data_IF_967051005951
#
_entry.id   IF_967051005951
#
_cell.length_a   1.000
_cell.length_b   1.000
_cell.length_c   1.000
_cell.angle_alpha   90.00
_cell.angle_beta   90.00
_cell.angle_gamma   90.00
#
_symmetry.space_group_name_H-M   'P 1'
#
loop_
_entity.id
_entity.type
_entity.pdbx_description
1 polymer ?
#
# COMPACT_ATOMS: atom_id res chain seq x y z
N UNK A 1 28.07 -14.16 -8.43
CA UNK A 1 26.80 -14.79 -8.95
C UNK A 1 26.63 -16.45 -8.61
N UNK A 2 25.30 -16.30 -7.72
CA UNK A 2 25.28 -17.58 -7.14
C UNK A 2 24.82 -18.74 -8.28
N UNK A 3 25.36 -19.73 -8.71
CA UNK A 3 25.45 -21.22 -9.56
C UNK A 3 24.03 -21.12 -9.55
N UNK A 4 23.09 -20.59 -10.70
CA UNK A 4 21.40 -21.54 -10.87
C UNK A 4 22.01 -23.25 -10.59
N UNK A 5 21.72 -23.97 -9.69
CA UNK A 5 21.82 -25.17 -9.63
C UNK A 5 20.42 -25.36 -10.94
N UNK A 6 20.31 -26.33 -11.86
CA UNK A 6 19.64 -27.10 -12.41
C UNK A 6 18.02 -27.52 -11.57
N UNK A 7 17.13 -26.60 -11.16
CA UNK A 7 15.87 -27.38 -10.80
C UNK A 7 15.08 -26.87 -11.87
N UNK A 8 14.82 -27.81 -12.39
CA UNK A 8 13.39 -28.06 -13.66
C UNK A 8 12.58 -27.08 -13.87
N UNK A 9 12.19 -26.54 -15.09
CA UNK A 9 11.12 -25.60 -15.19
C UNK A 9 9.74 -26.35 -14.40
N UNK A 10 9.11 -25.36 -14.06
CA UNK A 10 8.05 -26.03 -13.16
C UNK A 10 6.66 -25.51 -14.34
N UNK A 11 5.72 -25.72 -15.12
CA UNK A 11 4.85 -25.11 -16.24
C UNK A 11 3.68 -25.38 -15.40
N UNK A 12 2.91 -23.80 -15.26
CA UNK A 12 1.55 -23.51 -14.55
C UNK A 12 0.77 -23.54 -15.85
N UNK A 13 -0.43 -24.65 -16.15
CA UNK A 13 -1.22 -24.04 -17.23
C UNK A 13 -2.79 -23.59 -16.27
N UNK A 14 -3.26 -22.66 -16.99
CA UNK A 14 -3.82 -21.84 -16.73
C UNK A 14 -4.93 -21.81 -18.03
N UNK A 15 -6.44 -22.39 -17.90
CA UNK A 15 -7.89 -21.62 -18.69
C UNK A 15 -8.04 -20.80 -18.19
N UNK A 16 -8.52 -19.39 -19.18
CA UNK A 16 -8.87 -17.90 -18.85
C UNK A 16 -9.99 -18.24 -19.72
N UNK A 17 -10.81 -16.88 -20.03
CA UNK A 17 -11.68 -16.50 -20.90
C UNK A 17 -11.32 -15.34 -21.51
N UNK A 18 -11.83 -14.68 -21.66
CA UNK A 18 -11.77 -12.72 -21.99
C UNK A 18 -12.06 -11.78 -20.47
N UNK A 19 -11.12 -11.76 -19.98
CA UNK A 19 -11.42 -11.23 -18.79
C UNK A 19 -10.67 -9.63 -18.75
N UNK A 20 -11.75 -8.57 -17.92
CA UNK A 20 -11.85 -7.01 -17.73
C UNK A 20 -10.41 -7.35 -16.77
N UNK A 21 -9.48 -6.23 -16.89
CA UNK A 21 -8.32 -5.77 -16.00
C UNK A 21 -8.41 -6.21 -14.94
N UNK A 22 -9.82 -6.08 -14.12
CA UNK A 22 -9.59 -6.34 -12.33
C UNK A 22 -9.00 -7.99 -12.56
N UNK A 23 -10.26 -8.53 -13.63
CA UNK A 23 -10.56 -10.39 -13.76
C UNK A 23 -9.16 -10.70 -13.34
N UNK A 24 -7.91 -9.78 -14.36
CA UNK A 24 -6.60 -10.28 -15.23
C UNK A 24 -5.48 -10.27 -14.06
N UNK A 25 -6.25 -9.16 -13.25
CA UNK A 25 -4.80 -8.96 -11.93
C UNK A 25 -5.36 -9.92 -11.03
N UNK A 26 -6.67 -10.24 -10.48
CA UNK A 26 -6.78 -11.51 -9.41
C UNK A 26 -6.26 -12.70 -10.21
N UNK A 27 -6.66 -13.05 -11.41
CA UNK A 27 -6.04 -13.99 -12.09
C UNK A 27 -4.47 -14.57 -11.43
N UNK A 28 -4.02 -13.00 -11.84
CA UNK A 28 -2.16 -12.69 -11.56
C UNK A 28 -1.94 -12.79 -10.11
N UNK A 29 -2.80 -12.50 -9.48
CA UNK A 29 -2.48 -12.97 -7.75
C UNK A 29 -3.33 -14.63 -7.17
N UNK A 30 -4.15 -14.48 -8.39
CA UNK A 30 -3.94 -16.68 -7.66
C UNK A 30 -2.93 -17.25 -8.08
N UNK A 31 -2.21 -17.34 -9.31
CA UNK A 31 -1.02 -17.55 -9.66
C UNK A 31 0.10 -17.49 -8.91
N UNK A 32 0.58 -16.65 -8.53
CA UNK A 32 1.55 -16.15 -7.69
C UNK A 32 0.98 -16.44 -6.39
N UNK A 33 0.01 -17.04 -5.52
CA UNK A 33 -0.18 -17.35 -4.60
C UNK A 33 0.52 -19.06 -4.85
N UNK A 34 0.04 -19.73 -5.90
CA UNK A 34 0.73 -21.43 -5.90
C UNK A 34 2.18 -21.00 -5.93
N UNK A 35 3.12 -20.04 -5.93
CA UNK A 35 4.66 -19.60 -6.35
C UNK A 35 5.07 -19.88 -4.99
N UNK A 36 5.78 -21.03 -4.56
CA UNK A 36 6.22 -21.25 -3.06
C UNK A 36 7.94 -21.36 -3.06
N UNK A 37 8.96 -20.60 -4.18
CA UNK A 37 10.03 -20.85 -3.93
C UNK A 37 10.32 -19.40 -4.50
N UNK A 38 11.26 -18.90 -4.52
CA UNK A 38 11.58 -17.63 -5.87
C UNK A 38 12.07 -18.17 -7.13
N UNK A 39 11.42 -17.50 -7.91
CA UNK A 39 11.38 -17.94 -9.37
C UNK A 39 11.56 -16.40 -10.25
N UNK A 40 11.84 -16.96 -11.92
CA UNK A 40 12.13 -15.91 -12.63
C UNK A 40 10.76 -16.83 -13.58
N UNK A 41 10.00 -16.04 -13.87
CA UNK A 41 8.69 -16.20 -14.33
C UNK A 41 8.44 -15.65 -16.08
N UNK A 42 8.33 -16.06 -17.11
CA UNK A 42 8.13 -16.12 -18.43
C UNK A 42 6.26 -16.91 -18.33
N UNK A 43 5.64 -15.95 -19.18
CA UNK A 43 4.36 -15.83 -19.57
C UNK A 43 4.23 -15.97 -21.12
N UNK A 44 3.75 -17.17 -21.51
CA UNK A 44 3.60 -17.64 -22.70
C UNK A 44 2.79 -17.79 -23.09
N UNK A 45 2.11 -17.67 -24.36
CA UNK A 45 0.60 -18.05 -25.20
C UNK A 45 -0.10 -17.10 -24.45
N UNK A 46 0.17 -16.29 -23.84
CA UNK A 46 -0.85 -15.20 -23.37
C UNK A 46 -1.43 -13.78 -24.13
N UNK A 47 -2.57 -14.10 -24.69
CA UNK A 47 -3.27 -12.69 -25.55
C UNK A 47 -3.61 -11.55 -24.92
N UNK A 48 -3.62 -11.41 -23.27
CA UNK A 48 -4.15 -10.32 -22.54
C UNK A 48 -2.84 -9.55 -22.33
N UNK A 49 -3.02 -8.57 -21.54
CA UNK A 49 -1.98 -7.70 -20.68
C UNK A 49 -1.06 -8.32 -19.57
N UNK A 50 0.64 -8.98 -20.06
CA UNK A 50 0.92 -9.48 -19.63
C UNK A 50 1.21 -8.67 -18.57
N UNK A 51 1.72 -6.92 -18.36
CA UNK A 51 1.71 -6.03 -17.78
C UNK A 51 0.76 -6.07 -16.15
N UNK A 52 -0.57 -6.57 -16.65
CA UNK A 52 -1.60 -6.50 -15.34
C UNK A 52 -1.63 -7.76 -14.78
N UNK A 53 -1.13 -8.62 -15.35
CA UNK A 53 -1.41 -10.15 -15.18
C UNK A 53 0.05 -10.24 -13.80
N UNK A 54 1.16 -9.34 -14.30
CA UNK A 54 2.49 -9.58 -13.77
C UNK A 54 2.63 -8.75 -12.53
N UNK A 55 1.58 -7.76 -12.85
CA UNK A 55 1.15 -6.96 -11.45
C UNK A 55 0.63 -7.62 -10.30
N UNK A 56 -0.50 -8.45 -10.73
CA UNK A 56 -0.99 -9.20 -9.99
C UNK A 56 -0.38 -10.20 -9.14
N UNK A 57 0.44 -10.80 -10.42
CA UNK A 57 1.80 -11.86 -9.49
C UNK A 57 2.26 -10.91 -8.11
N UNK A 58 3.05 -10.38 -8.71
CA UNK A 58 3.76 -9.13 -7.62
C UNK A 58 2.81 -8.90 -6.38
N UNK A 59 1.59 -8.04 -6.49
CA UNK A 59 0.92 -8.36 -5.05
C UNK A 59 0.76 -9.49 -4.54
N UNK A 60 0.78 -10.96 -5.04
CA UNK A 60 0.56 -11.74 -3.88
C UNK A 60 1.86 -12.02 -2.98
N UNK A 61 2.79 -11.39 -3.18
CA UNK A 61 4.12 -11.47 -2.17
C UNK A 61 4.27 -10.62 -0.99
N UNK A 62 3.10 -9.96 -1.07
CA UNK A 62 2.75 -9.23 0.12
C UNK A 62 2.66 -9.75 1.59
N UNK A 63 3.49 -9.45 2.84
CA UNK A 63 3.72 -10.28 3.52
C UNK A 63 3.62 -9.30 4.87
N UNK A 64 2.89 -9.39 5.94
CA UNK A 64 3.41 -8.24 6.97
C UNK A 64 3.37 -9.04 8.59
N UNK A 65 4.78 -9.20 8.47
CA UNK A 65 5.20 -10.29 9.69
C UNK A 65 6.29 -9.61 10.91
N UNK A 66 5.84 -7.99 10.95
CA UNK A 66 6.52 -7.24 11.84
C UNK A 66 5.94 -7.47 13.11
N UNK A 67 5.09 -8.02 13.18
CA UNK A 67 4.63 -7.76 14.83
C UNK A 67 4.51 -10.02 15.10
N UNK A 68 5.53 -10.45 14.46
CA UNK A 68 5.36 -12.05 14.59
C UNK A 68 6.57 -12.15 15.46
N UNK A 69 6.23 -13.18 16.09
CA UNK A 69 7.37 -13.63 16.84
C UNK A 69 8.18 -14.69 16.43
N UNK A 70 7.89 -15.46 15.21
CA UNK A 70 7.92 -16.30 14.82
C UNK A 70 8.14 -15.53 12.71
N UNK A 71 9.22 -15.37 12.55
CA UNK A 71 8.92 -15.36 11.04
C UNK A 71 8.50 -16.21 10.02
N UNK A 72 7.84 -16.32 8.99
CA UNK A 72 7.44 -17.06 8.26
C UNK A 72 8.62 -17.60 7.26
N UNK A 73 8.46 -18.41 6.38
CA UNK A 73 9.37 -18.56 5.49
C UNK A 73 9.46 -17.55 4.98
N UNK A 74 11.18 -17.50 4.44
CA UNK A 74 11.58 -16.60 3.53
C UNK A 74 10.98 -15.65 1.97
N UNK A 75 10.90 -14.47 2.21
CA UNK A 75 10.02 -13.64 1.15
C UNK A 75 10.32 -14.15 -0.23
N UNK A 76 9.44 -14.83 -0.90
CA UNK A 76 9.65 -15.12 -2.18
C UNK A 76 9.59 -14.12 -3.65
N UNK A 77 11.42 -14.07 -3.73
CA UNK A 77 11.29 -13.21 -4.73
C UNK A 77 10.73 -13.95 -6.17
N UNK A 78 9.42 -12.48 -7.35
CA UNK A 78 9.51 -13.15 -8.04
C UNK A 78 10.09 -12.36 -9.14
N UNK A 79 11.07 -12.39 -10.05
CA UNK A 79 11.52 -11.54 -11.32
C UNK A 79 10.61 -12.24 -12.72
N UNK A 80 10.96 -11.53 -13.65
CA UNK A 80 9.92 -12.14 -14.63
C UNK A 80 10.92 -11.90 -15.92
N UNK A 81 11.16 -12.49 -17.34
CA UNK A 81 12.01 -12.23 -18.16
C UNK A 81 11.96 -10.70 -18.88
N UNK A 82 12.74 -10.70 -19.34
CA UNK A 82 13.20 -9.38 -20.27
C UNK A 82 11.95 -8.86 -20.81
N UNK A 83 11.37 -9.43 -21.34
CA UNK A 83 9.71 -9.97 -22.25
C UNK A 83 8.99 -8.89 -21.51
N UNK A 84 8.54 -8.93 -20.06
CA UNK A 84 7.68 -8.38 -19.78
C UNK A 84 8.11 -6.77 -19.15
N UNK A 85 7.46 -5.66 -19.67
CA UNK A 85 7.81 -4.45 -18.73
C UNK A 85 7.70 -3.83 -17.13
N UNK A 86 8.29 -4.43 -16.41
CA UNK A 86 7.65 -4.48 -15.09
C UNK A 86 8.41 -3.19 -14.13
N UNK A 87 8.93 -2.34 -15.20
CA UNK A 87 9.14 -1.19 -14.00
C UNK A 87 8.33 -0.29 -13.46
N UNK A 88 7.27 -0.08 -14.14
CA UNK A 88 6.36 0.76 -13.46
C UNK A 88 5.28 0.18 -12.42
N UNK A 89 5.33 -1.93 -13.13
CA UNK A 89 4.74 -2.31 -11.53
C UNK A 89 5.26 -2.85 -10.45
N UNK A 90 6.52 -2.94 -10.24
CA UNK A 90 7.56 -2.46 -9.20
C UNK A 90 6.85 -1.38 -7.95
N UNK A 91 7.37 0.11 -9.18
CA UNK A 91 6.68 1.03 -8.70
C UNK A 91 5.75 0.91 -7.78
N UNK A 92 4.43 0.46 -8.41
CA UNK A 92 2.97 0.06 -8.02
C UNK A 92 2.62 -0.43 -6.93
N UNK A 93 3.61 -1.80 -7.41
CA UNK A 93 3.33 -2.62 -5.52
C UNK A 93 4.44 -2.68 -4.83
N UNK A 94 5.49 -1.47 -4.69
CA UNK A 94 5.84 -0.87 -3.58
C UNK A 94 5.11 0.19 -3.08
N UNK A 95 4.45 1.27 -3.43
CA UNK A 95 3.56 2.16 -3.12
C UNK A 95 2.33 1.16 -2.92
N UNK A 96 1.76 0.23 -2.80
CA UNK A 96 0.68 -0.80 -2.74
C UNK A 96 1.06 -1.54 -1.34
N UNK A 97 2.38 -1.68 -1.29
CA UNK A 97 2.81 -2.72 0.03
C UNK A 97 3.18 -1.59 1.27
N UNK A 98 3.64 0.00 0.70
CA UNK A 98 3.75 1.03 1.69
C UNK A 98 2.26 1.11 2.46
N UNK A 99 1.29 1.35 1.63
CA UNK A 99 -0.17 1.52 2.02
C UNK A 99 -0.50 0.68 3.16
N UNK A 100 -0.41 -1.32 2.75
CA UNK A 100 -0.89 -2.03 3.13
C UNK A 100 -0.20 -2.16 4.64
N UNK A 101 1.21 -2.01 4.64
CA UNK A 101 2.09 -1.80 5.80
C UNK A 101 1.81 -0.35 6.82
N UNK A 102 1.10 0.21 6.31
CA UNK A 102 0.74 1.51 7.19
C UNK A 102 -0.94 0.99 7.87
N UNK A 103 -1.69 0.47 6.70
CA UNK A 103 -3.30 0.06 7.49
C UNK A 103 -2.71 -1.00 8.20
N UNK A 104 -1.62 -2.10 8.42
CA UNK A 104 -1.68 -2.91 9.03
C UNK A 104 -1.28 -2.91 10.32
N UNK A 105 -0.12 -1.76 10.68
CA UNK A 105 0.56 -1.21 11.88
C UNK A 105 -0.63 -0.83 12.68
N UNK A 106 -0.54 -1.32 13.87
CA UNK A 106 -1.63 -1.26 15.19
C UNK A 106 -1.70 -0.02 15.50
N UNK A 107 -2.59 0.86 15.74
CA UNK A 107 -2.91 2.68 15.80
C UNK A 107 -2.07 2.74 17.40
N UNK A 108 -1.91 2.09 18.37
CA UNK A 108 -0.74 2.48 19.43
C UNK A 108 0.68 2.46 18.94
N UNK A 109 0.91 1.92 17.78
CA UNK A 109 1.95 2.33 17.00
C UNK A 109 2.14 3.28 15.53
N UNK A 110 0.72 3.42 15.52
CA UNK A 110 0.95 3.91 13.82
C UNK A 110 0.13 5.60 14.84
N UNK A 111 1.30 6.52 15.40
CA UNK A 111 0.41 7.80 15.57
C UNK A 111 0.53 8.73 14.78
N UNK A 112 -0.17 9.80 15.06
CA UNK A 112 -0.35 10.57 13.68
C UNK A 112 1.51 11.60 13.46
N UNK A 113 2.40 11.37 14.46
CA UNK A 113 3.80 11.22 14.20
C UNK A 113 4.26 10.44 13.88
N UNK A 114 4.69 8.99 14.00
CA UNK A 114 4.70 8.26 13.30
C UNK A 114 4.73 8.14 11.46
N UNK A 115 3.22 8.54 11.52
CA UNK A 115 2.70 8.43 10.18
C UNK A 115 3.26 9.50 9.20
N UNK A 116 3.33 10.61 9.81
CA UNK A 116 4.17 12.27 9.50
C UNK A 116 5.72 11.65 9.32
N UNK A 117 6.24 10.84 10.17
CA UNK A 117 7.78 10.66 9.82
C UNK A 117 8.11 10.03 8.93
N UNK A 118 6.99 8.75 8.79
CA UNK A 118 7.14 7.83 7.46
C UNK A 118 6.85 8.67 6.01
N UNK A 119 5.98 9.70 5.73
CA UNK A 119 5.78 10.26 4.91
C UNK A 119 7.16 11.10 4.54
N UNK A 120 7.73 11.95 5.74
CA UNK A 120 8.83 12.55 5.50
C UNK A 120 10.07 11.94 4.67
N UNK A 121 10.07 10.36 4.98
CA UNK A 121 10.69 9.66 4.97
C UNK A 121 10.69 8.93 3.43
N UNK A 122 10.01 8.98 2.62
CA UNK A 122 10.07 8.74 1.57
C UNK A 122 10.75 9.61 0.88
N UNK A 123 11.67 8.76 0.19
CA UNK A 123 12.14 9.89 -1.07
C UNK A 123 11.55 9.89 -2.03
N UNK A 124 11.25 11.10 -2.19
CA UNK A 124 10.45 12.18 -3.42
C UNK A 124 10.61 13.31 -3.53
N UNK A 125 10.28 13.82 -4.31
CA UNK A 125 10.80 14.96 -4.85
C UNK A 125 9.13 16.14 -4.35
N UNK A 126 8.66 16.24 -3.45
CA UNK A 126 7.30 16.45 -2.82
C UNK A 126 7.84 17.28 -1.68
N UNK A 127 7.85 18.52 -1.61
CA UNK A 127 7.74 19.05 -0.72
C UNK A 127 7.29 18.99 0.87
N UNK A 128 6.83 18.79 1.41
CA UNK A 128 5.79 18.44 3.09
C UNK A 128 5.56 19.48 3.89
N UNK A 129 4.82 20.33 4.23
CA UNK A 129 4.65 21.18 5.01
C UNK A 129 3.45 20.43 5.79
N UNK A 130 3.86 20.67 7.30
CA UNK A 130 3.13 19.83 8.38
C UNK A 130 2.91 21.39 9.44
N UNK A 131 1.43 20.76 9.12
CA UNK A 131 0.31 22.23 10.34
C UNK A 131 -0.08 21.68 11.25
N UNK A 132 0.12 22.26 12.64
CA UNK A 132 0.15 21.34 13.88
C UNK A 132 -1.05 21.96 14.71
N UNK A 133 -1.82 21.45 15.49
CA UNK A 133 -3.14 21.49 16.07
C UNK A 133 -3.16 23.69 16.50
N UNK A 134 -1.81 24.12 16.55
CA UNK A 134 -2.29 25.71 16.83
C UNK A 134 -2.21 26.31 15.55
N UNK A 135 -1.58 26.17 14.05
CA UNK A 135 -1.94 26.28 13.53
C UNK A 135 -3.62 25.71 12.58
N UNK A 136 -4.23 24.94 13.05
CA UNK A 136 -5.56 24.52 12.82
C UNK A 136 -6.46 25.36 13.23
N UNK A 137 -6.26 26.06 14.65
CA UNK A 137 -7.07 27.14 15.59
C UNK A 137 -7.06 27.76 14.55
N UNK A 138 -5.51 28.40 14.75
CA UNK A 138 -5.69 29.71 14.42
C UNK A 138 -6.43 30.36 12.32
N UNK A 139 -6.45 28.76 11.41
CA UNK A 139 -6.81 28.81 10.28
C UNK A 139 -8.20 28.43 10.04
N UNK A 140 -9.04 27.82 11.56
CA UNK A 140 -10.77 27.23 11.94
C UNK A 140 -10.53 26.42 11.01
N UNK A 141 -10.11 25.42 11.35
CA UNK A 141 -10.30 23.96 11.60
C UNK A 141 -10.64 22.97 11.77
N UNK A 142 -12.32 23.84 12.24
CA UNK A 142 -12.92 23.26 13.30
C UNK A 142 -13.34 21.68 13.01
N UNK A 143 -13.63 21.40 12.29
CA UNK A 143 -14.14 19.59 12.32
C UNK A 143 -12.82 18.92 12.29
N UNK A 144 -11.28 19.08 11.87
CA UNK A 144 -10.60 18.60 12.23
C UNK A 144 -10.01 18.44 13.91
N UNK A 145 -10.28 19.75 14.26
CA UNK A 145 -9.80 19.72 15.55
C UNK A 145 -11.12 19.30 16.49
N UNK A 146 -12.51 19.17 16.30
CA UNK A 146 -13.12 18.35 16.67
C UNK A 146 -12.94 16.74 16.74
N UNK A 147 -12.86 15.87 15.84
CA UNK A 147 -12.63 15.05 16.07
C UNK A 147 -11.32 14.52 16.28
N UNK A 148 -10.15 15.14 16.28
CA UNK A 148 -9.48 15.25 16.94
C UNK A 148 -8.94 15.25 18.86
N UNK A 149 -9.92 16.12 19.40
CA UNK A 149 -10.16 16.94 20.81
C UNK A 149 -10.13 15.50 21.89
N UNK A 150 -11.01 14.48 21.23
CA UNK A 150 -10.97 13.28 22.21
C UNK A 150 -9.56 12.44 22.45
N UNK A 151 -8.92 12.77 21.62
CA UNK A 151 -7.45 11.88 21.73
C UNK A 151 -6.81 12.33 22.35
N UNK A 152 -5.79 11.76 23.07
CA UNK A 152 -4.34 12.36 23.74
C UNK A 152 -2.99 12.53 22.79
N UNK A 153 -3.34 12.27 21.34
CA UNK A 153 -2.98 12.20 19.86
C UNK A 153 -3.25 13.95 19.41
N UNK A 154 -2.28 14.47 19.10
CA UNK A 154 -2.84 15.40 18.74
C UNK A 154 -2.83 15.51 16.82
N UNK A 155 -3.82 16.54 16.43
CA UNK A 155 -4.76 16.49 14.96
C UNK A 155 -3.02 17.23 14.20
N UNK A 156 -3.32 16.84 12.94
CA UNK A 156 -2.35 17.62 12.29
C UNK A 156 -2.53 17.21 10.72
N UNK A 157 -2.47 18.28 10.20
CA UNK A 157 -2.48 18.93 8.30
C UNK A 157 -1.20 18.46 7.74
N UNK A 158 -1.21 18.02 7.16
CA UNK A 158 -0.26 18.04 6.01
C UNK A 158 -0.98 18.04 4.47
N UNK A 159 0.52 19.18 3.75
CA UNK A 159 -0.07 19.35 2.82
C UNK A 159 1.09 19.02 1.80
N UNK A 160 1.44 17.80 0.50
CA UNK A 160 2.78 17.55 -0.10
C UNK A 160 2.33 18.57 -1.35
N UNK A 161 3.38 19.09 -2.04
CA UNK A 161 3.09 19.62 -3.30
C UNK A 161 4.28 19.34 -4.68
N UNK A 162 3.84 18.93 -5.27
CA UNK A 162 4.82 18.86 -6.34
C UNK A 162 4.62 19.81 -7.37
N UNK A 163 5.87 20.04 -7.91
CA UNK A 163 6.06 20.96 -9.07
C UNK A 163 4.75 21.72 -9.29
N UNK A 164 5.49 22.84 -8.05
CA UNK A 164 4.25 24.53 -7.54
C UNK A 164 4.18 25.34 -9.13
N UNK A 165 5.01 25.20 -10.12
CA UNK A 165 5.04 26.30 -11.29
C UNK A 165 4.31 25.50 -12.18
N UNK A 166 3.81 24.17 -12.35
CA UNK A 166 2.88 23.48 -13.13
C UNK A 166 1.45 24.69 -13.40
N UNK A 167 1.37 25.12 -14.47
CA UNK A 167 -0.24 25.76 -15.02
C UNK A 167 -1.28 25.14 -14.41
N UNK A 168 -1.29 24.04 -14.36
CA UNK A 168 -2.28 22.98 -13.61
C UNK A 168 -2.09 22.55 -12.59
N UNK A 169 -3.07 22.58 -11.40
CA UNK A 169 -2.73 22.13 -10.21
C UNK A 169 -3.89 21.26 -9.68
N UNK A 170 -3.96 19.94 -9.32
CA UNK A 170 -4.39 18.99 -9.33
C UNK A 170 -4.58 18.71 -7.81
N UNK A 171 -5.63 18.76 -6.45
CA UNK A 171 -5.35 18.28 -5.55
C UNK A 171 -6.43 17.15 -5.16
N UNK A 172 -5.14 16.62 -4.24
CA UNK A 172 -5.56 14.97 -3.77
C UNK A 172 -5.91 15.30 -2.47
N UNK A 173 -7.13 15.04 -2.00
CA UNK A 173 -7.39 15.25 -0.56
C UNK A 173 -7.43 13.52 0.37
N UNK A 174 -6.61 13.05 1.20
CA UNK A 174 -6.68 12.22 1.42
C UNK A 174 -7.42 11.93 3.09
N UNK A 175 -8.45 11.12 3.51
CA UNK A 175 -9.07 11.14 5.17
C UNK A 175 -7.69 10.73 6.03
N UNK A 176 -6.89 10.68 7.01
CA UNK A 176 -6.29 10.67 7.82
C UNK A 176 -6.38 10.50 9.18
N UNK A 177 -7.82 9.93 9.56
CA UNK A 177 -7.93 8.88 10.78
C UNK A 177 -7.19 7.64 11.34
N UNK A 178 -6.64 7.82 12.36
CA UNK A 178 -5.63 6.92 12.60
C UNK A 178 -6.08 5.17 13.15
N UNK A 179 -7.11 5.72 13.68
CA UNK A 179 -8.35 4.80 14.35
C UNK A 179 -9.52 5.24 14.94
N UNK A 180 -10.87 5.12 14.06
CA UNK A 180 -11.77 5.53 14.55
C UNK A 180 -12.73 4.38 15.34
N UNK A 181 -12.76 4.87 16.49
CA UNK A 181 -13.54 4.44 17.52
C UNK A 181 -15.22 4.92 17.61
N UNK A 182 -15.62 5.92 16.56
CA UNK A 182 -17.27 6.23 16.79
C UNK A 182 -17.02 7.33 17.71
N UNK A 183 -16.03 7.56 19.06
CA UNK A 183 -16.29 8.47 19.48
C UNK A 183 -17.57 8.37 20.69
N UNK A 184 -17.89 9.23 20.95
CA UNK A 184 -19.42 9.24 22.25
C UNK A 184 -20.46 8.65 21.59
N UNK A 185 -20.27 8.52 20.33
CA UNK A 185 -20.98 7.39 19.23
C UNK A 185 -20.38 6.12 18.71
N UNK A 186 -19.97 5.26 19.97
CA UNK A 186 -18.94 4.34 20.36
C UNK A 186 -19.31 3.12 19.46
N UNK A 187 -18.94 3.25 18.05
CA UNK A 187 -18.87 1.45 17.26
C UNK A 187 -19.30 0.70 18.07
N UNK A 188 -19.93 -0.53 17.43
CA UNK A 188 -19.90 -1.99 18.12
C UNK A 188 -18.35 -2.67 17.68
N UNK A 189 -17.77 -3.84 18.60
CA UNK A 189 -16.90 -4.67 18.13
C UNK A 189 -16.82 -4.86 16.77
N UNK A 190 -17.59 -5.36 16.38
CA UNK A 190 -17.49 -5.35 14.42
C UNK A 190 -17.49 -4.80 13.65
N UNK A 191 -17.88 -3.30 14.11
CA UNK A 191 -17.76 -2.12 13.46
C UNK A 191 -16.31 -1.54 13.97
N UNK A 192 -15.25 -1.52 14.63
CA UNK A 192 -14.66 -1.35 15.12
C UNK A 192 -13.60 -1.89 14.65
N UNK A 193 -13.24 -3.09 13.99
CA UNK A 193 -12.21 -4.23 14.46
C UNK A 193 -11.87 -3.74 13.15
N UNK A 194 -11.84 -3.39 12.14
CA UNK A 194 -11.28 -2.72 10.88
C UNK A 194 -10.95 -1.44 10.69
N UNK A 195 -10.97 -0.51 11.97
CA UNK A 195 -10.93 1.36 11.61
C UNK A 195 -9.55 1.41 12.36
N UNK A 196 -8.42 0.73 11.81
CA UNK A 196 -7.32 0.71 11.89
C UNK A 196 -7.11 1.12 10.37
N UNK A 197 -8.03 0.76 9.03
CA UNK A 197 -7.97 1.12 8.22
C UNK A 197 -7.94 2.50 7.33
N UNK A 198 -9.13 3.40 8.59
CA UNK A 198 -9.48 4.52 8.53
C UNK A 198 -8.53 5.76 7.72
N UNK A 199 -7.59 5.51 7.58
CA UNK A 199 -5.99 6.30 7.98
C UNK A 199 -5.90 6.02 5.68
N UNK A 200 -6.61 4.68 5.57
CA UNK A 200 -5.95 4.49 4.09
C UNK A 200 -5.98 5.82 2.93
N UNK A 201 -7.07 6.31 3.18
CA UNK A 201 -7.02 7.82 2.04
C UNK A 201 -5.96 8.37 2.09
N UNK A 202 -5.80 9.01 3.43
CA UNK A 202 -4.39 9.56 3.48
C UNK A 202 -2.89 8.95 3.22
N UNK A 203 -2.94 7.41 2.82
CA UNK A 203 -1.80 6.76 2.55
C UNK A 203 -1.53 6.45 1.19
N UNK A 204 -2.27 6.81 0.59
CA UNK A 204 -2.75 6.13 -0.71
C UNK A 204 -2.08 7.46 -1.75
#
# INVERSE_FOLDING_TARGET
PPSLSSRGNETILVAYEDLNKKELMNLGYSIGKKIKQSAIIDILNFEGSKEILSLGIMFSTYKFDKYKTKKGKENVEINFSEEIKTESNLLKREAVFWVRDMINTPPLDKTPEFFIEKIKNLNNNIDITVHDEKWLEDNNFGAVLGVGKGSERKPYFLVGEYNKKAETQIALIGKGVMFDSGGLSLKSPSGMETMKTDMAGAAT
#
